data_IF_258484378971
#
_entry.id   IF_258484378971
#
_cell.length_a   1.000
_cell.length_b   1.000
_cell.length_c   1.000
_cell.angle_alpha   90.00
_cell.angle_beta   90.00
_cell.angle_gamma   90.00
#
_symmetry.space_group_name_H-M   'P 1'
#
loop_
_entity.id
_entity.type
_entity.pdbx_description
1 polymer ?
#
# COMPACT_ATOMS: atom_id res chain seq x y z
N UNK A 1 -2.33 -23.40 9.77
CA UNK A 1 -3.72 -23.07 9.77
C UNK A 1 -4.61 -23.40 9.44
N UNK A 2 -6.14 -24.00 10.78
CA UNK A 2 -7.58 -24.44 9.68
C UNK A 2 -7.73 -23.53 8.89
N UNK A 3 -8.30 -23.34 8.02
CA UNK A 3 -8.79 -22.56 7.46
C UNK A 3 -10.18 -22.37 7.73
N UNK A 4 -10.35 -20.99 7.68
CA UNK A 4 -11.33 -20.20 8.05
C UNK A 4 -12.82 -20.49 7.95
N UNK A 5 -13.34 -21.29 8.54
CA UNK A 5 -14.88 -21.70 8.10
C UNK A 5 -16.33 -21.69 9.03
N UNK A 6 -16.81 -21.79 8.33
CA UNK A 6 -18.17 -21.46 9.35
C UNK A 6 -18.90 -22.89 9.68
N UNK A 7 -18.64 -23.16 10.80
CA UNK A 7 -18.97 -24.28 11.77
C UNK A 7 -19.79 -24.08 12.41
N UNK A 8 -20.56 -25.50 12.91
CA UNK A 8 -21.64 -25.38 13.57
C UNK A 8 -21.31 -26.89 14.87
N UNK A 9 -22.09 -27.08 15.45
CA UNK A 9 -21.41 -27.89 16.85
C UNK A 9 -22.90 -28.16 16.88
N UNK A 10 -22.91 -29.44 17.17
CA UNK A 10 -24.07 -30.15 17.81
C UNK A 10 -24.29 -30.38 19.14
N UNK A 11 -24.78 -30.69 20.07
CA UNK A 11 -25.04 -30.76 21.72
C UNK A 11 -23.98 -32.03 21.78
N UNK A 12 -23.68 -32.99 21.10
CA UNK A 12 -23.04 -34.05 21.33
C UNK A 12 -21.36 -33.28 20.99
N UNK A 13 -21.22 -32.28 20.84
CA UNK A 13 -19.63 -31.38 20.61
C UNK A 13 -19.21 -32.30 18.93
N UNK A 14 -20.16 -32.65 18.07
CA UNK A 14 -19.90 -32.77 16.96
C UNK A 14 -19.73 -31.65 15.87
N UNK A 15 -18.68 -31.56 15.49
CA UNK A 15 -18.33 -30.20 14.43
C UNK A 15 -18.59 -30.33 12.71
N UNK A 16 -19.49 -29.81 12.41
CA UNK A 16 -20.01 -29.75 10.73
C UNK A 16 -19.50 -28.90 10.64
N UNK A 17 -18.69 -28.67 9.37
CA UNK A 17 -17.82 -27.79 8.63
C UNK A 17 -19.29 -27.13 7.33
N UNK A 18 -20.04 -25.95 7.18
CA UNK A 18 -20.84 -25.45 6.42
C UNK A 18 -20.22 -24.87 5.23
N UNK A 19 -19.48 -24.04 5.54
CA UNK A 19 -18.35 -23.24 4.34
C UNK A 19 -17.24 -22.58 4.74
N UNK A 20 -16.40 -22.85 3.55
CA UNK A 20 -15.02 -22.78 3.92
C UNK A 20 -14.76 -21.21 2.52
N UNK A 21 -15.36 -20.23 3.22
CA UNK A 21 -15.08 -18.95 2.19
C UNK A 21 -13.55 -18.86 2.31
N UNK A 22 -12.46 -17.87 1.39
CA UNK A 22 -11.23 -17.29 2.22
C UNK A 22 -11.48 -16.24 2.47
N UNK A 23 -13.02 -15.69 2.84
CA UNK A 23 -13.31 -14.26 2.96
C UNK A 23 -14.47 -14.58 3.63
N UNK A 24 -15.08 -13.47 4.56
CA UNK A 24 -16.12 -13.82 5.64
C UNK A 24 -16.39 -12.23 6.08
N UNK A 25 -17.86 -11.87 6.02
CA UNK A 25 -17.98 -10.66 6.63
C UNK A 25 -19.15 -10.63 7.66
N UNK A 26 -19.24 -11.35 8.18
CA UNK A 26 -20.36 -12.20 9.16
C UNK A 26 -21.18 -13.23 8.60
N UNK A 27 -21.84 -13.23 9.56
CA UNK A 27 -22.66 -14.44 9.76
C UNK A 27 -23.91 -14.03 11.18
N UNK A 28 -25.47 -14.76 10.69
CA UNK A 28 -26.51 -14.47 11.70
C UNK A 28 -27.15 -15.89 11.40
N UNK A 29 -27.30 -16.17 12.33
CA UNK A 29 -28.65 -17.44 12.65
C UNK A 29 -29.77 -16.78 11.98
N UNK A 30 -30.07 -17.90 11.08
CA UNK A 30 -31.49 -17.54 9.99
C UNK A 30 -32.48 -18.52 10.91
N UNK A 31 -33.63 -18.80 10.66
CA UNK A 31 -34.71 -19.48 10.76
C UNK A 31 -34.39 -21.39 10.15
N UNK A 32 -34.78 -22.32 11.05
CA UNK A 32 -34.86 -23.45 10.49
C UNK A 32 -33.48 -24.03 10.15
N UNK A 33 -32.43 -23.64 11.02
CA UNK A 33 -31.21 -24.15 11.28
C UNK A 33 -30.38 -23.47 10.29
N UNK A 34 -30.46 -22.63 9.96
CA UNK A 34 -30.15 -22.36 8.86
C UNK A 34 -29.07 -20.96 9.39
N UNK A 35 -28.17 -20.21 8.82
CA UNK A 35 -26.75 -19.69 8.61
C UNK A 35 -26.84 -18.80 7.60
N UNK A 36 -26.78 -17.60 7.94
CA UNK A 36 -27.04 -16.76 6.85
C UNK A 36 -25.03 -15.93 7.25
N UNK A 37 -24.70 -16.03 5.64
CA UNK A 37 -22.82 -16.08 5.72
C UNK A 37 -22.84 -14.91 4.26
N UNK A 38 -22.08 -13.68 4.89
CA UNK A 38 -21.64 -12.68 3.97
C UNK A 38 -20.59 -13.44 3.63
N UNK A 39 -19.59 -13.61 2.26
CA UNK A 39 -18.65 -14.02 1.88
C UNK A 39 -18.14 -14.24 0.69
N UNK A 40 -16.95 -15.00 0.42
CA UNK A 40 -16.80 -15.30 -1.15
C UNK A 40 -15.33 -15.54 -1.08
N UNK A 41 -15.21 -16.26 -2.08
CA UNK A 41 -13.73 -16.88 -2.72
C UNK A 41 -12.77 -15.77 -2.77
N UNK A 42 -12.34 -14.51 -2.90
CA UNK A 42 -11.87 -13.62 -2.91
C UNK A 42 -12.61 -12.00 -2.00
N UNK A 43 -11.83 -11.17 -1.70
CA UNK A 43 -12.18 -9.65 -1.17
C UNK A 43 -13.06 -9.27 -2.11
N UNK A 44 -12.85 -9.58 -3.26
CA UNK A 44 -13.72 -8.79 -4.69
C UNK A 44 -15.10 -9.86 -4.63
N UNK A 45 -15.61 -10.58 -4.12
CA UNK A 45 -16.56 -11.33 -4.11
C UNK A 45 -17.23 -11.05 -2.93
N UNK A 46 -18.64 -10.23 -3.22
CA UNK A 46 -19.64 -9.52 -2.16
C UNK A 46 -21.36 -10.87 -2.79
N UNK A 47 -20.77 -11.98 -2.22
CA UNK A 47 -22.06 -12.66 -1.87
C UNK A 47 -22.71 -12.77 -0.54
N UNK A 48 -23.80 -13.08 -0.20
CA UNK A 48 -24.46 -13.98 0.45
C UNK A 48 -25.10 -14.66 0.21
N UNK A 49 -24.99 -16.06 0.92
CA UNK A 49 -25.05 -17.49 1.64
C UNK A 49 -25.85 -17.64 2.44
N UNK A 50 -27.47 -18.88 2.13
CA UNK A 50 -27.92 -19.16 2.94
C UNK A 50 -27.39 -20.73 3.18
N UNK A 51 -26.91 -21.41 4.42
CA UNK A 51 -26.22 -22.10 4.41
C UNK A 51 -26.67 -23.25 5.58
N UNK A 52 -27.00 -24.27 4.99
CA UNK A 52 -27.86 -25.45 6.46
C UNK A 52 -26.33 -26.41 6.49
N UNK A 53 -26.91 -27.31 7.55
CA UNK A 53 -25.97 -28.92 7.36
C UNK A 53 -26.68 -30.21 6.33
N UNK A 54 -27.26 -29.91 5.47
CA UNK A 54 -28.07 -30.78 4.88
C UNK A 54 -28.44 -30.82 3.41
N UNK A 55 -28.18 -29.77 2.78
CA UNK A 55 -27.76 -28.85 2.04
C UNK A 55 -26.48 -27.95 1.62
N UNK A 56 -26.16 -28.42 0.03
CA UNK A 56 -25.25 -27.16 -0.16
C UNK A 56 -25.62 -25.29 -0.16
N UNK A 57 -24.28 -24.99 0.52
CA UNK A 57 -24.26 -23.22 0.28
C UNK A 57 -25.34 -22.75 -0.69
N UNK A 58 -26.22 -22.36 -0.45
CA UNK A 58 -26.93 -21.64 -1.74
C UNK A 58 -26.57 -19.62 -1.86
N UNK A 59 -26.02 -19.10 -3.01
CA UNK A 59 -26.04 -17.93 -3.06
C UNK A 59 -26.77 -17.16 -3.14
N UNK A 60 -27.79 -16.31 -2.40
CA UNK A 60 -28.75 -15.89 -2.64
C UNK A 60 -28.67 -14.12 -3.21
N UNK A 61 -28.02 -13.85 -2.98
CA UNK A 61 -27.42 -12.14 -3.50
C UNK A 61 -25.81 -12.29 -4.10
N UNK A 62 -25.79 -11.41 -4.34
CA UNK A 62 -24.47 -11.02 -4.87
C UNK A 62 -23.98 -9.23 -5.17
N UNK A 63 -23.19 -8.70 -4.90
CA UNK A 63 -23.30 -7.55 -5.08
C UNK A 63 -22.15 -6.72 -5.39
N UNK A 64 -21.60 -5.56 -5.98
CA UNK A 64 -20.57 -4.76 -6.02
C UNK A 64 -20.47 -4.32 -4.92
N UNK A 65 -20.52 -4.11 -4.23
CA UNK A 65 -20.23 -3.06 -2.92
C UNK A 65 -19.91 -4.42 -1.39
N UNK A 66 -19.47 -3.92 -0.33
CA UNK A 66 -19.07 -4.72 0.47
C UNK A 66 -20.49 -4.88 1.55
N UNK A 67 -20.45 -6.55 1.21
CA UNK A 67 -22.05 -6.47 2.17
C UNK A 67 -21.07 -7.42 3.66
N UNK A 68 -22.27 -7.03 4.19
CA UNK A 68 -21.88 -7.61 5.79
C UNK A 68 -23.27 -8.21 6.70
N UNK A 69 -23.49 -9.20 7.03
CA UNK A 69 -24.74 -9.61 7.70
C UNK A 69 -24.34 -9.33 9.23
N UNK A 70 -25.45 -8.32 9.55
CA UNK A 70 -24.95 -7.80 11.13
C UNK A 70 -25.90 -8.98 11.96
N UNK A 71 -26.95 -8.86 11.80
CA UNK A 71 -28.21 -9.73 12.20
C UNK A 71 -29.06 -10.22 11.93
N UNK A 72 -30.05 -11.47 12.03
CA UNK A 72 -31.06 -12.27 11.66
C UNK A 72 -32.11 -12.42 12.76
N UNK A 73 -33.39 -12.00 12.40
CA UNK A 73 -34.16 -12.22 13.33
C UNK A 73 -35.28 -13.02 12.93
N UNK A 74 -35.83 -14.12 13.67
CA UNK A 74 -36.65 -15.19 13.85
C UNK A 74 -37.78 -14.59 12.71
N UNK A 75 -38.39 -14.05 12.70
CA UNK A 75 -39.82 -13.49 11.63
C UNK A 75 -38.75 -13.42 10.15
N UNK A 76 -37.55 -13.61 9.70
CA UNK A 76 -37.32 -13.88 8.65
C UNK A 76 -36.57 -12.56 8.34
N UNK A 77 -36.36 -11.63 9.11
CA UNK A 77 -36.03 -10.05 8.50
C UNK A 77 -34.41 -10.59 9.05
N UNK A 78 -33.25 -9.49 8.13
CA UNK A 78 -31.80 -9.85 7.83
C UNK A 78 -31.21 -8.35 7.94
N UNK A 79 -30.55 -7.81 8.94
CA UNK A 79 -29.68 -6.76 9.09
C UNK A 79 -28.68 -6.55 8.45
N UNK A 80 -28.41 -5.99 7.07
CA UNK A 80 -27.12 -5.90 6.18
C UNK A 80 -25.97 -4.33 6.47
N UNK A 81 -25.28 -4.89 6.82
CA UNK A 81 -24.51 -3.63 6.29
C UNK A 81 -23.93 -3.87 5.09
N UNK A 82 -23.81 -2.46 3.84
CA UNK A 82 -23.55 -2.24 2.64
C UNK A 82 -23.04 -1.27 2.35
N UNK A 83 -21.38 -1.33 1.86
CA UNK A 83 -20.58 -0.41 2.42
C UNK A 83 -19.86 -0.12 0.79
N UNK A 84 -19.47 0.68 0.59
CA UNK A 84 -18.60 1.01 -0.22
C UNK A 84 -17.34 1.67 0.04
N UNK A 85 -16.02 1.36 -0.44
CA UNK A 85 -14.66 1.68 -0.05
C UNK A 85 -14.52 2.37 -1.43
N UNK A 86 -13.80 3.39 -1.04
CA UNK A 86 -13.30 4.27 -2.49
C UNK A 86 -11.68 4.77 -1.97
N UNK A 87 -10.92 4.29 -2.68
CA UNK A 87 -9.22 4.94 -2.66
C UNK A 87 -9.15 6.12 -3.67
N UNK A 88 -9.23 7.62 -3.38
CA UNK A 88 -8.51 8.65 -4.34
C UNK A 88 -7.13 8.80 -4.09
N UNK A 89 -6.54 9.46 -5.10
CA UNK A 89 -5.54 9.77 -5.42
C UNK A 89 -5.27 11.72 -5.05
N UNK A 90 -4.67 12.26 -4.51
CA UNK A 90 -4.78 13.92 -4.38
C UNK A 90 -3.47 14.00 -4.88
N UNK A 91 -2.82 15.16 -5.75
CA UNK A 91 -1.08 15.71 -5.93
C UNK A 91 -1.59 17.02 -5.74
N UNK A 92 -0.73 17.86 -5.11
CA UNK A 92 -0.36 19.12 -5.80
C UNK A 92 0.91 19.46 -6.51
N UNK A 93 0.70 20.07 -7.23
CA UNK A 93 2.01 20.04 -7.94
C UNK A 93 3.17 21.29 -7.91
N UNK A 94 4.20 21.17 -8.69
CA UNK A 94 5.20 22.08 -7.68
C UNK A 94 4.79 23.10 -9.18
N UNK A 95 5.09 24.31 -8.09
CA UNK A 95 4.70 25.90 -8.10
C UNK A 95 3.58 26.21 -8.06
N UNK A 96 2.41 25.18 -7.80
CA UNK A 96 0.98 25.22 -7.35
C UNK A 96 0.53 25.05 -6.19
N UNK A 97 -0.51 26.12 -5.66
CA UNK A 97 -0.85 26.32 -4.33
C UNK A 97 -2.24 25.22 -3.92
N UNK A 98 -2.60 25.11 -5.01
CA UNK A 98 -3.98 23.53 -5.15
C UNK A 98 -3.85 22.21 -5.38
N UNK A 99 -4.21 21.43 -4.86
CA UNK A 99 -4.25 20.28 -4.93
C UNK A 99 -5.48 19.94 -5.91
N UNK A 100 -4.92 18.72 -7.08
CA UNK A 100 -5.73 18.19 -7.66
C UNK A 100 -6.29 16.52 -7.26
N UNK A 101 -7.49 15.74 -8.21
CA UNK A 101 -7.75 14.75 -7.51
C UNK A 101 -7.34 14.27 -9.02
N UNK A 102 -6.67 12.89 -9.00
CA UNK A 102 -6.10 12.46 -10.28
C UNK A 102 -6.28 10.91 -9.90
N UNK A 103 -7.14 10.13 -9.30
CA UNK A 103 -7.96 9.23 -9.03
C UNK A 103 -8.48 8.82 -10.19
N UNK A 104 -8.33 7.97 -11.30
CA UNK A 104 -9.64 7.29 -12.15
C UNK A 104 -10.30 6.33 -12.10
N UNK A 105 -10.04 5.57 -11.08
CA UNK A 105 -10.78 4.17 -10.68
C UNK A 105 -11.08 4.11 -9.29
N UNK A 106 -11.91 3.07 -8.47
CA UNK A 106 -12.43 3.54 -7.47
C UNK A 106 -11.33 3.02 -6.09
N UNK A 107 -10.03 2.39 -6.93
CA UNK A 107 -8.91 1.84 -6.19
C UNK A 107 -7.43 2.28 -6.58
N UNK A 108 -7.80 3.66 -5.82
CA UNK A 108 -6.30 4.48 -6.87
C UNK A 108 -5.18 4.63 -5.74
N UNK A 109 -4.16 4.25 -5.42
CA UNK A 109 -2.60 4.16 -4.62
C UNK A 109 -1.51 5.07 -5.43
N UNK A 110 -1.53 6.07 -4.50
CA UNK A 110 0.21 6.58 -4.72
C UNK A 110 1.22 5.53 -4.50
N UNK A 111 2.01 5.37 -5.75
CA UNK A 111 3.31 4.48 -5.59
C UNK A 111 4.21 5.27 -5.35
N UNK A 112 4.78 6.28 -5.89
CA UNK A 112 5.78 7.16 -5.81
C UNK A 112 5.46 8.76 -6.90
N UNK A 113 6.56 9.49 -6.69
CA UNK A 113 6.55 10.97 -7.29
C UNK A 113 7.97 11.21 -8.01
N UNK A 114 8.18 11.65 -9.05
CA UNK A 114 9.39 12.21 -9.75
C UNK A 114 10.20 13.23 -8.57
N UNK A 115 11.53 13.06 -8.20
CA UNK A 115 12.18 14.26 -7.21
C UNK A 115 11.62 15.85 -7.34
N UNK A 116 11.38 16.22 -8.45
CA UNK A 116 10.88 17.61 -9.09
C UNK A 116 9.63 17.19 -8.61
N UNK A 117 8.62 16.33 -8.17
CA UNK A 117 7.16 16.41 -8.40
C UNK A 117 6.18 16.28 -9.50
N UNK A 118 6.77 16.52 -10.68
CA UNK A 118 6.49 16.81 -11.60
C UNK A 118 5.32 15.34 -12.27
N UNK A 119 6.04 14.30 -11.93
CA UNK A 119 5.05 13.31 -12.58
C UNK A 119 5.20 12.19 -11.49
N UNK A 120 3.34 11.68 -11.24
CA UNK A 120 2.68 10.48 -10.46
C UNK A 120 3.32 9.16 -10.65
N UNK A 121 3.40 8.09 -9.86
CA UNK A 121 3.59 6.91 -10.31
C UNK A 121 2.40 6.35 -9.46
N UNK A 122 1.38 5.96 -9.99
CA UNK A 122 -0.02 5.20 -9.62
C UNK A 122 -0.35 3.67 -9.77
N UNK A 123 -1.13 2.98 -8.60
CA UNK A 123 -1.27 1.74 -9.34
C UNK A 123 -3.28 1.79 -9.15
N UNK A 124 -3.69 1.75 -9.94
CA UNK A 124 -5.37 1.53 -9.80
C UNK A 124 -5.46 0.09 -10.02
N UNK A 125 -6.61 0.25 -9.38
CA UNK A 125 -7.51 -1.37 -8.96
C UNK A 125 -8.80 -0.95 -9.16
N UNK A 126 -9.58 -2.44 -8.75
CA UNK A 126 -10.57 -3.00 -8.44
C UNK A 126 -10.72 -3.21 -7.29
N UNK A 127 -9.95 -3.21 -6.16
CA UNK A 127 -10.29 -3.27 -4.76
C UNK A 127 -8.68 -3.55 -4.09
N UNK A 128 -8.85 -4.06 -2.36
CA UNK A 128 -7.96 -3.96 -1.78
C UNK A 128 -6.37 -4.85 -2.43
N UNK A 129 -5.37 -4.66 -2.14
CA UNK A 129 -4.11 -4.75 -2.07
C UNK A 129 -3.47 -5.23 -3.36
N UNK A 130 -2.09 -5.75 -3.59
CA UNK A 130 -1.14 -5.85 -4.66
C UNK A 130 -2.42 -6.71 -5.34
N UNK A 131 -3.80 -7.07 -5.62
CA UNK A 131 -4.12 -7.85 -6.08
C UNK A 131 -3.81 -8.27 -7.53
N UNK A 132 -4.35 -9.44 -8.22
CA UNK A 132 -4.26 -9.41 -9.69
C UNK A 132 -4.77 -8.66 -9.99
N UNK A 133 -4.82 -8.08 -11.53
CA UNK A 133 -5.19 -6.88 -12.29
C UNK A 133 -5.22 -5.38 -12.01
N UNK A 134 -4.48 -5.46 -10.82
CA UNK A 134 -3.93 -3.65 -10.61
C UNK A 134 -3.08 -3.39 -11.81
N UNK A 135 -3.35 -2.43 -12.33
CA UNK A 135 -2.32 -1.50 -13.47
C UNK A 135 -1.59 -0.42 -12.65
N UNK A 136 -0.53 -0.31 -13.37
CA UNK A 136 0.12 1.02 -13.16
C UNK A 136 0.60 1.56 -14.42
N UNK A 137 -0.02 3.28 -13.62
CA UNK A 137 -0.38 4.19 -14.39
C UNK A 137 1.52 5.42 -13.96
N UNK A 138 1.79 5.84 -14.87
CA UNK A 138 2.27 7.29 -14.93
C UNK A 138 0.92 8.69 -15.52
N UNK A 139 1.22 9.70 -14.29
CA UNK A 139 0.77 11.06 -15.12
C UNK A 139 1.04 11.91 -14.77
N UNK A 140 1.58 13.26 -15.50
CA UNK A 140 1.84 14.66 -14.86
C UNK A 140 0.70 14.86 -13.76
N UNK A 141 1.40 15.10 -12.86
CA UNK A 141 0.76 15.96 -11.50
C UNK A 141 -0.35 16.70 -11.23
N UNK A 142 0.17 17.81 -12.89
CA UNK A 142 -0.73 18.95 -13.30
C UNK A 142 -1.78 18.11 -13.76
N UNK A 143 -2.04 16.96 -14.30
CA UNK A 143 -3.71 16.46 -14.80
C UNK A 143 -3.14 15.90 -16.11
N UNK A 144 -4.45 15.32 -16.97
CA UNK A 144 -3.54 14.77 -18.67
C UNK A 144 -3.78 13.66 -18.49
N UNK A 145 -3.25 12.98 -19.51
CA UNK A 145 -3.40 11.64 -19.92
C UNK A 145 -2.38 11.01 -18.57
N UNK A 146 -3.05 9.63 -18.32
CA UNK A 146 -2.90 8.61 -17.88
C UNK A 146 -1.64 7.58 -18.83
N UNK A 147 -0.32 7.40 -18.78
CA UNK A 147 0.19 5.90 -19.74
C UNK A 147 0.07 4.66 -18.80
N UNK A 148 -0.57 3.63 -19.53
CA UNK A 148 -0.66 2.33 -18.63
C UNK A 148 0.46 2.00 -18.90
N UNK A 149 1.32 1.26 -17.61
CA UNK A 149 2.54 0.62 -18.18
C UNK A 149 2.43 -0.95 -17.68
N UNK A 150 1.49 -1.64 -17.55
CA UNK A 150 0.88 -2.95 -17.60
C UNK A 150 0.83 -3.34 -16.24
N UNK A 151 0.90 -4.61 -15.27
CA UNK A 151 0.61 -5.35 -14.49
C UNK A 151 1.65 -5.31 -13.34
N UNK A 152 1.28 -5.36 -12.39
CA UNK A 152 2.56 -5.63 -11.34
C UNK A 152 2.81 -4.45 -9.95
N UNK A 153 3.74 -4.61 -9.29
CA UNK A 153 3.73 -3.78 -7.62
C UNK A 153 4.73 -2.55 -8.07
N UNK A 154 4.34 -1.63 -8.16
CA UNK A 154 5.82 -0.80 -8.78
C UNK A 154 6.07 -0.27 -7.35
N UNK A 155 7.65 -0.07 -7.06
CA UNK A 155 8.72 0.18 -6.57
C UNK A 155 9.03 1.42 -6.28
N UNK A 156 9.40 2.02 -7.67
CA UNK A 156 9.60 3.23 -7.55
C UNK A 156 9.91 3.90 -9.01
N UNK A 157 9.96 5.42 -9.20
CA UNK A 157 10.02 5.79 -10.31
C UNK A 157 11.34 6.92 -10.06
N UNK A 158 12.08 6.37 -11.31
CA UNK A 158 13.55 7.03 -11.67
C UNK A 158 13.49 8.54 -11.16
N UNK A 159 13.98 9.04 -11.21
CA UNK A 159 14.68 11.13 -10.92
C UNK A 159 13.75 11.45 -12.14
N UNK A 160 14.11 11.15 -13.46
CA UNK A 160 13.48 11.49 -14.14
C UNK A 160 12.67 11.26 -15.10
N UNK A 161 12.06 10.71 -14.80
CA UNK A 161 10.82 9.67 -14.66
C UNK A 161 10.35 8.99 -15.85
N UNK A 162 11.86 8.39 -16.54
CA UNK A 162 11.87 7.65 -17.75
C UNK A 162 11.46 6.40 -17.68
N UNK A 163 11.52 5.66 -16.34
CA UNK A 163 11.82 4.16 -15.92
C UNK A 163 11.06 3.70 -14.68
N UNK A 164 10.21 2.86 -14.22
CA UNK A 164 9.71 2.22 -13.07
C UNK A 164 10.03 0.51 -12.89
N UNK A 165 10.50 0.85 -11.78
CA UNK A 165 11.29 -0.36 -10.91
C UNK A 165 9.71 -1.21 -10.76
N UNK A 166 9.99 -2.46 -11.13
CA UNK A 166 8.50 -3.33 -10.73
C UNK A 166 9.16 -4.36 -10.29
N UNK A 167 8.00 -4.95 -9.46
CA UNK A 167 7.92 -6.52 -9.06
C UNK A 167 6.30 -6.72 -9.78
N UNK A 168 6.85 -7.69 -10.72
CA UNK A 168 5.72 -8.58 -11.66
C UNK A 168 5.32 -9.47 -10.13
N UNK A 169 3.75 -10.10 -10.48
CA UNK A 169 3.15 -11.25 -9.96
C UNK A 169 3.95 -12.51 -10.31
N UNK A 170 4.48 -13.18 -9.16
CA UNK A 170 4.86 -14.31 -9.30
C UNK A 170 5.68 -14.66 -7.51
N UNK A 171 6.68 -16.05 -7.32
CA UNK A 171 7.11 -15.62 -6.22
C UNK A 171 8.58 -16.80 -7.06
N UNK A 172 9.54 -16.52 -6.81
CA UNK A 172 10.29 -15.68 -5.79
C UNK A 172 10.19 -14.31 -6.79
N UNK A 173 10.20 -13.17 -5.74
CA UNK A 173 10.22 -11.60 -6.15
C UNK A 173 11.35 -11.28 -7.41
N UNK A 174 10.85 -10.09 -8.11
CA UNK A 174 11.45 -10.14 -9.28
C UNK A 174 11.82 -8.84 -9.89
N UNK A 175 12.70 -8.42 -10.29
CA UNK A 175 12.88 -6.64 -10.32
C UNK A 175 12.90 -6.36 -11.74
N UNK A 176 12.33 -5.97 -12.10
CA UNK A 176 11.54 -5.43 -13.96
C UNK A 176 12.52 -4.22 -14.08
N UNK A 177 13.05 -3.29 -14.67
CA UNK A 177 13.04 -1.89 -15.20
C UNK A 177 12.11 -1.54 -16.03
N UNK A 178 11.12 -0.75 -16.36
CA UNK A 178 10.34 -0.95 -17.30
C UNK A 178 10.11 0.78 -17.42
N UNK A 179 10.45 0.93 -18.81
CA UNK A 179 10.37 2.48 -19.33
C UNK A 179 8.79 3.26 -19.76
N UNK A 180 8.79 4.01 -19.10
CA UNK A 180 7.65 4.84 -19.13
C UNK A 180 7.10 5.40 -20.51
N UNK A 181 7.94 5.39 -21.72
CA UNK A 181 7.61 5.78 -22.71
C UNK A 181 8.03 4.30 -23.46
N UNK A 182 8.21 5.02 -25.38
CA UNK A 182 8.00 3.75 -25.94
C UNK A 182 9.83 3.22 -25.67
N UNK A 183 9.83 1.45 -25.36
CA UNK A 183 10.93 1.20 -25.56
C UNK A 183 10.92 -0.16 -24.90
N UNK A 184 11.40 -1.24 -24.36
CA UNK A 184 11.75 -2.26 -23.59
C UNK A 184 11.67 -2.64 -22.26
N UNK A 185 10.84 -3.67 -21.73
CA UNK A 185 11.45 -3.78 -19.92
C UNK A 185 12.50 -4.69 -20.35
N UNK A 186 13.08 -4.65 -19.18
CA UNK A 186 14.56 -5.65 -18.82
C UNK A 186 14.56 -5.83 -17.20
N UNK A 187 14.78 -7.78 -17.01
CA UNK A 187 15.14 -7.90 -16.08
C UNK A 187 16.39 -7.65 -15.00
N UNK A 188 16.27 -7.59 -13.87
CA UNK A 188 18.09 -7.26 -12.85
C UNK A 188 17.96 -8.50 -12.83
N UNK A 189 18.68 -9.82 -13.13
CA UNK A 189 19.07 -10.75 -12.64
C UNK A 189 20.15 -10.61 -11.53
N UNK A 190 20.69 -11.65 -10.80
CA UNK A 190 21.71 -12.05 -10.03
C UNK A 190 21.21 -11.65 -8.23
N UNK A 191 19.80 -11.63 -8.02
CA UNK A 191 19.33 -11.27 -6.68
C UNK A 191 18.74 -12.87 -6.30
N UNK A 192 18.91 -13.09 -5.07
CA UNK A 192 18.27 -13.36 -4.44
C UNK A 192 17.30 -13.56 -3.84
N UNK A 193 16.67 -12.08 -3.13
CA UNK A 193 15.34 -11.57 -2.61
C UNK A 193 14.36 -12.77 -1.94
N UNK A 194 14.12 -13.43 -0.82
CA UNK A 194 13.03 -13.44 -0.36
C UNK A 194 11.41 -12.38 -0.47
N UNK A 195 11.93 -11.30 0.13
CA UNK A 195 11.08 -10.68 -0.18
C UNK A 195 11.98 -8.80 -0.16
N UNK A 196 10.86 -8.10 -1.14
CA UNK A 196 11.41 -7.00 -1.17
C UNK A 196 10.08 -5.96 -0.48
N UNK A 197 11.03 -5.09 0.32
CA UNK A 197 10.19 -3.75 1.49
C UNK A 197 10.01 -2.92 0.65
N UNK A 198 11.26 -2.32 -0.23
CA UNK A 198 11.11 -1.12 -0.80
C UNK A 198 12.31 -1.29 -1.88
N UNK A 199 12.08 0.07 -3.03
CA UNK A 199 13.18 0.38 -3.41
C UNK A 199 13.63 1.78 -4.16
N UNK A 200 14.43 2.35 -4.82
CA UNK A 200 14.41 3.44 -5.35
C UNK A 200 15.60 3.71 -6.16
N UNK A 201 15.52 4.46 -7.27
CA UNK A 201 16.89 4.71 -8.19
C UNK A 201 17.50 5.77 -7.18
N UNK A 202 18.81 5.18 -7.31
CA UNK A 202 19.66 6.66 -7.63
C UNK A 202 20.37 7.16 -8.47
N UNK A 203 21.47 8.03 -8.12
CA UNK A 203 21.72 8.42 -9.10
C UNK A 203 22.73 7.62 -10.11
N UNK A 204 23.31 7.72 -11.71
CA UNK A 204 23.57 6.66 -12.53
C UNK A 204 22.66 5.63 -12.37
N UNK A 205 21.81 5.62 -12.04
CA UNK A 205 20.58 4.09 -12.58
C UNK A 205 21.05 2.89 -11.53
N UNK A 206 21.44 3.42 -10.51
CA UNK A 206 21.50 2.27 -9.17
C UNK A 206 20.58 2.41 -8.79
N UNK A 207 20.55 1.13 -8.22
CA UNK A 207 19.10 0.86 -7.10
C UNK A 207 19.40 0.72 -5.74
N UNK A 208 18.87 1.40 -4.78
CA UNK A 208 19.00 0.78 -3.30
C UNK A 208 17.31 -0.11 -3.33
N UNK A 209 17.76 -0.88 -2.74
CA UNK A 209 16.66 -2.04 -2.60
C UNK A 209 16.48 -2.49 -1.01
N UNK A 210 15.65 -2.28 -0.27
CA UNK A 210 15.22 -3.01 1.23
C UNK A 210 14.68 -4.06 1.05
N UNK A 211 15.44 -5.21 1.25
CA UNK A 211 14.94 -6.61 1.30
C UNK A 211 15.59 -7.89 1.79
N UNK A 212 15.19 -9.05 2.08
CA UNK A 212 15.65 -9.99 2.77
C UNK A 212 15.84 -11.21 2.04
N UNK A 213 17.04 -11.57 2.02
CA UNK A 213 17.24 -13.14 1.66
C UNK A 213 16.93 -13.98 2.82
N UNK A 214 16.70 -15.24 2.83
CA UNK A 214 16.31 -16.59 3.10
C UNK A 214 17.21 -16.88 4.54
N UNK A 215 16.34 -16.36 5.82
CA UNK A 215 17.07 -16.26 6.97
C UNK A 215 17.46 -15.26 7.37
N UNK A 216 17.47 -13.99 6.94
CA UNK A 216 18.10 -13.06 7.13
C UNK A 216 16.86 -11.67 7.55
N UNK A 217 16.99 -10.47 8.22
CA UNK A 217 16.54 -9.60 8.36
C UNK A 217 16.36 -8.59 6.75
N UNK A 218 15.54 -8.14 6.79
CA UNK A 218 15.57 -6.83 5.61
C UNK A 218 16.73 -6.05 6.28
N UNK A 219 16.87 -5.75 4.84
CA UNK A 219 18.43 -4.46 4.55
C UNK A 219 18.88 -3.84 3.51
N UNK A 220 18.87 -2.90 3.73
CA UNK A 220 19.55 -2.27 1.95
C UNK A 220 20.04 -2.80 1.37
N UNK A 221 20.44 -3.00 0.00
CA UNK A 221 21.67 -3.63 -0.69
C UNK A 221 21.64 -2.48 -2.00
N UNK A 222 22.75 -2.42 -2.46
CA UNK A 222 23.08 -1.71 -3.54
C UNK A 222 23.35 -2.32 -5.10
N UNK A 223 22.13 -2.83 -5.84
CA UNK A 223 22.19 -3.79 -6.84
C UNK A 223 22.53 -2.45 -8.39
N UNK A 224 23.32 -3.09 -9.41
CA UNK A 224 23.32 -2.18 -10.46
C UNK A 224 22.60 -1.75 -11.60
N UNK A 225 22.65 -1.00 -12.31
CA UNK A 225 21.25 -0.89 -13.84
C UNK A 225 21.19 -2.24 -13.93
N UNK A 226 22.57 -2.87 -14.20
CA UNK A 226 22.20 -3.90 -15.27
C UNK A 226 21.79 -5.55 -14.21
N UNK A 227 21.80 -5.27 -13.02
CA UNK A 227 21.60 -6.39 -12.59
C UNK A 227 22.91 -6.74 -11.53
N UNK A 228 22.68 -8.07 -11.37
CA UNK A 228 24.34 -8.70 -10.76
C UNK A 228 23.78 -8.63 -9.38
N UNK A 229 25.18 -9.61 -8.55
CA UNK A 229 25.10 -10.04 -7.19
C UNK A 229 24.48 -8.28 -6.13
N UNK A 230 23.52 -7.88 -5.46
CA UNK A 230 23.89 -7.30 -4.49
C UNK A 230 24.52 -7.02 -3.71
N UNK A 231 24.93 -6.15 -3.69
CA UNK A 231 25.89 -5.47 -2.40
C UNK A 231 25.33 -4.99 -1.08
N UNK A 232 25.39 -5.62 -0.06
CA UNK A 232 24.96 -5.01 1.70
C UNK A 232 25.01 -3.60 2.04
N UNK A 233 24.93 -2.77 2.55
CA UNK A 233 24.70 -1.32 2.60
C UNK A 233 24.43 -1.09 4.03
N UNK A 234 23.24 -1.66 4.71
CA UNK A 234 23.41 -1.13 6.29
C UNK A 234 23.28 -2.92 6.84
N UNK A 235 23.52 -3.03 7.88
CA UNK A 235 22.86 -3.62 9.02
C UNK A 235 22.02 -4.48 8.52
N UNK A 236 21.42 -6.15 8.85
CA UNK A 236 20.16 -6.53 9.19
C UNK A 236 19.63 -5.80 10.31
N UNK A 237 18.10 -5.07 9.76
CA UNK A 237 16.78 -4.49 10.11
C UNK A 237 17.35 -3.21 9.84
N UNK A 238 18.42 -2.64 9.63
CA UNK A 238 18.31 -1.20 9.63
C UNK A 238 17.87 -1.13 7.90
N UNK A 239 16.53 0.06 7.70
CA UNK A 239 16.02 -0.25 6.32
C UNK A 239 16.31 1.08 5.61
N UNK A 240 16.58 1.39 4.86
CA UNK A 240 16.96 2.88 4.09
C UNK A 240 15.63 3.60 3.75
N UNK A 241 16.02 5.30 4.37
CA UNK A 241 14.58 6.47 4.00
C UNK A 241 15.30 6.32 2.33
N UNK A 242 14.49 7.15 1.60
CA UNK A 242 14.37 7.27 0.75
C UNK A 242 14.77 8.99 0.19
N UNK A 243 16.41 8.85 -0.69
CA UNK A 243 17.00 10.16 -0.93
C UNK A 243 18.22 9.45 -0.54
N UNK A 244 19.17 10.07 -1.83
CA UNK A 244 20.74 10.08 -1.23
C UNK A 244 21.08 11.34 -1.13
N UNK A 245 22.29 11.60 -0.15
CA UNK A 245 23.15 13.06 -0.12
C UNK A 245 24.16 13.11 -1.04
N UNK A 246 24.54 14.24 -0.89
CA UNK A 246 25.47 14.86 -2.13
C UNK A 246 26.57 14.09 -1.66
N UNK A 247 27.19 13.40 -0.27
CA UNK A 247 28.63 12.34 -0.39
C UNK A 247 28.44 11.30 -0.90
N UNK A 248 27.69 11.11 -1.33
CA UNK A 248 27.07 9.57 -1.56
C UNK A 248 26.47 8.65 -0.49
N UNK A 249 26.28 9.45 0.47
CA UNK A 249 25.84 8.59 1.50
C UNK A 249 24.12 8.43 1.04
N UNK A 250 23.92 7.84 2.43
CA UNK A 250 21.62 6.93 2.52
C UNK A 250 21.63 7.01 4.02
N UNK A 251 20.42 7.88 4.55
CA UNK A 251 19.73 7.77 5.32
C UNK A 251 19.56 6.17 5.58
N UNK A 252 20.32 5.65 7.13
CA UNK A 252 19.11 4.20 7.49
C UNK A 252 18.82 4.36 8.93
N UNK A 253 17.53 4.12 9.18
CA UNK A 253 16.80 3.39 10.32
C UNK A 253 16.48 2.60 11.16
N UNK A 254 16.63 2.65 11.93
CA UNK A 254 17.00 0.73 13.21
C UNK A 254 15.71 1.16 13.63
N UNK A 255 15.00 -0.01 13.62
CA UNK A 255 14.06 -0.49 14.94
C UNK A 255 13.43 0.15 16.30
N UNK A 256 14.33 0.74 16.48
CA UNK A 256 14.16 1.90 17.68
C UNK A 256 14.33 3.17 16.90
N UNK A 257 14.30 3.29 16.04
CA UNK A 257 14.51 4.58 15.53
C UNK A 257 15.46 5.99 15.22
N UNK A 258 16.64 5.06 15.95
CA UNK A 258 18.19 5.52 15.67
C UNK A 258 18.39 5.78 14.01
N UNK A 259 18.75 6.93 14.01
CA UNK A 259 19.09 7.34 12.35
C UNK A 259 20.23 7.26 11.91
N UNK A 260 21.48 7.14 11.15
CA UNK A 260 22.70 7.36 10.75
C UNK A 260 22.82 7.31 8.92
N UNK A 261 23.95 7.52 8.79
CA UNK A 261 24.28 7.98 7.40
C UNK A 261 25.02 6.34 7.22
N UNK A 262 24.79 5.64 6.04
CA UNK A 262 25.18 5.02 5.49
C UNK A 262 25.90 5.14 3.97
N UNK A 263 27.16 5.48 4.02
CA UNK A 263 28.42 5.40 2.72
C UNK A 263 27.63 4.19 1.63
N UNK A 264 27.39 4.84 0.35
CA UNK A 264 27.36 3.65 -0.73
C UNK A 264 28.59 3.18 -1.21
N UNK A 265 29.77 3.43 -1.16
CA UNK A 265 30.84 3.38 -1.02
C UNK A 265 31.57 1.95 -0.01
N UNK A 266 30.90 1.84 0.76
CA UNK A 266 30.97 1.38 2.34
C UNK A 266 32.19 2.26 2.90
N UNK A 267 32.31 1.93 3.95
CA UNK A 267 32.90 2.63 5.54
C UNK A 267 31.72 2.36 6.89
N UNK A 268 32.49 3.08 7.99
CA UNK A 268 31.38 3.11 8.97
C UNK A 268 30.28 4.00 8.72
N UNK A 269 29.29 3.25 9.55
CA UNK A 269 27.94 4.22 9.53
C UNK A 269 28.23 5.49 10.50
N UNK A 270 27.63 6.62 10.29
CA UNK A 270 27.96 8.21 10.91
C UNK A 270 26.63 8.25 11.60
N UNK A 271 26.26 7.92 13.03
CA UNK A 271 25.01 8.40 13.52
C UNK A 271 25.02 9.71 13.62
N UNK A 272 23.68 10.03 13.54
CA UNK A 272 23.29 11.39 13.25
C UNK A 272 22.50 11.81 15.02
N UNK A 273 22.49 12.51 15.14
CA UNK A 273 21.63 13.32 16.63
C UNK A 273 20.06 12.97 16.50
N UNK A 274 19.54 13.17 15.44
CA UNK A 274 18.07 12.72 14.99
C UNK A 274 17.72 11.24 15.01
N UNK A 275 16.79 10.95 15.77
CA UNK A 275 15.73 9.68 15.69
C UNK A 275 14.18 10.44 15.42
N UNK A 276 13.62 8.74 14.54
CA UNK A 276 12.41 8.83 14.64
C UNK A 276 11.57 9.09 15.83
N UNK A 277 10.47 9.76 15.66
CA UNK A 277 9.68 9.98 17.25
C UNK A 277 8.79 8.74 16.77
N UNK A 278 8.62 8.36 17.72
CA UNK A 278 7.48 7.58 17.99
C UNK A 278 5.90 7.67 17.14
N UNK A 279 5.62 6.42 16.88
CA UNK A 279 4.15 6.36 16.11
C UNK A 279 4.79 7.06 14.27
N UNK A 280 5.49 7.82 14.04
CA UNK A 280 6.02 8.28 12.93
C UNK A 280 6.37 6.88 11.70
N UNK A 281 6.93 7.67 10.59
CA UNK A 281 7.16 7.00 9.42
C UNK A 281 7.99 7.83 8.25
N UNK A 282 8.97 7.46 8.22
CA UNK A 282 10.18 8.25 7.43
C UNK A 282 9.77 8.16 6.14
N UNK A 283 9.45 9.48 5.64
CA UNK A 283 8.98 9.40 3.86
C UNK A 283 10.10 9.92 2.73
N UNK A 284 11.13 10.85 3.30
CA UNK A 284 11.65 10.95 2.54
C UNK A 284 12.74 12.27 3.24
N UNK A 285 14.55 12.09 3.06
CA UNK A 285 15.19 12.86 2.90
C UNK A 285 15.11 13.90 2.03
N UNK A 286 15.40 15.13 2.68
CA UNK A 286 14.93 16.28 1.59
C UNK A 286 16.53 16.94 1.23
N UNK A 287 16.27 17.22 -0.30
CA UNK A 287 17.58 17.65 -1.40
C UNK A 287 18.66 18.32 -0.76
N UNK A 288 18.76 18.84 -0.18
CA UNK A 288 19.67 19.39 0.91
C UNK A 288 20.56 18.36 1.99
N UNK A 289 19.68 17.55 2.00
CA UNK A 289 20.41 16.65 3.39
C UNK A 289 19.84 17.42 4.47
N UNK A 290 19.62 18.39 5.19
CA UNK A 290 19.19 18.70 6.51
C UNK A 290 17.98 18.19 6.99
N UNK A 291 17.06 17.66 6.15
CA UNK A 291 15.96 17.02 7.48
C UNK A 291 15.33 15.60 6.50
N UNK A 292 14.71 15.02 7.83
CA UNK A 292 13.70 13.99 7.11
C UNK A 292 12.25 14.10 7.01
N UNK A 293 11.69 14.25 6.00
CA UNK A 293 10.09 13.86 6.30
C UNK A 293 9.88 13.11 7.44
N UNK A 294 9.10 13.05 7.72
CA UNK A 294 8.35 12.22 8.81
C UNK A 294 6.50 12.54 9.13
N UNK A 295 6.24 10.76 8.54
CA UNK A 295 4.82 11.53 7.98
C UNK A 295 3.85 10.48 9.59
N UNK A 296 3.28 11.55 10.04
CA UNK A 296 2.37 10.64 11.11
C UNK A 296 0.57 10.35 11.06
N UNK A 297 0.27 9.38 10.96
CA UNK A 297 -1.31 8.82 10.71
C UNK A 297 -2.20 9.66 11.12
N UNK A 298 -3.51 9.72 10.28
CA UNK A 298 -4.22 10.77 11.12
C UNK A 298 -5.16 11.62 10.16
N UNK A 299 -6.37 11.86 10.13
CA UNK A 299 -6.60 13.08 9.65
C UNK A 299 -7.36 14.20 9.85
N UNK A 300 -6.47 15.49 9.84
CA UNK A 300 -5.55 15.32 8.64
C UNK A 300 -4.05 14.63 8.93
N UNK A 301 -3.84 14.01 8.10
CA UNK A 301 -2.23 13.58 8.00
C UNK A 301 -1.06 14.48 8.12
N UNK A 302 -0.60 14.43 9.28
CA UNK A 302 0.33 15.31 9.86
C UNK A 302 2.20 14.94 9.11
N UNK A 303 3.00 15.99 8.45
CA UNK A 303 4.07 16.01 8.04
C UNK A 303 4.98 16.85 8.99
N UNK A 304 5.76 16.24 9.23
CA UNK A 304 6.90 17.29 10.35
C UNK A 304 8.26 17.37 9.56
N UNK A 305 8.78 18.22 9.45
CA UNK A 305 10.81 17.98 8.88
C UNK A 305 11.44 17.63 10.33
N UNK A 306 12.26 16.61 10.44
CA UNK A 306 13.10 16.41 11.47
C UNK A 306 14.07 16.80 10.95
N UNK A 307 14.54 18.08 11.60
CA UNK A 307 16.22 18.28 11.48
C UNK A 307 17.16 16.89 11.98
N UNK A 308 18.04 16.82 10.87
CA UNK A 308 19.10 15.62 11.17
C UNK A 308 20.48 16.10 12.04
N UNK A 309 20.97 17.28 11.96
CA UNK A 309 21.81 17.74 12.89
C UNK A 309 21.15 17.83 14.60
N UNK A 310 19.93 18.39 14.92
CA UNK A 310 19.89 18.82 15.68
C UNK A 310 18.81 17.33 16.61
N UNK A 311 18.18 17.15 15.68
CA UNK A 311 16.62 16.07 16.19
C UNK A 311 15.47 16.85 16.56
N UNK A 312 15.38 18.01 16.21
CA UNK A 312 14.23 18.62 16.28
C UNK A 312 13.05 18.66 15.18
N UNK A 313 12.12 18.24 15.55
CA UNK A 313 10.99 17.98 15.05
C UNK A 313 9.73 19.11 14.93
N UNK A 314 9.69 19.82 13.14
CA UNK A 314 9.05 21.05 13.49
C UNK A 314 7.52 20.61 12.47
N UNK A 315 6.58 21.13 12.55
CA UNK A 315 5.03 20.81 12.00
C UNK A 315 5.77 21.52 10.19
N UNK A 316 5.41 20.87 9.38
CA UNK A 316 5.16 21.14 8.01
C UNK A 316 4.18 21.13 6.78
N UNK A 317 3.15 20.16 7.10
CA UNK A 317 1.92 20.29 6.18
C UNK A 317 1.14 19.18 7.05
N UNK A 318 -0.22 19.70 6.61
CA UNK A 318 -0.88 18.66 7.33
C UNK A 318 -2.43 18.31 5.57
N UNK A 319 -2.36 17.51 5.63
CA UNK A 319 -2.79 17.02 4.25
C UNK A 319 -4.19 16.32 4.68
N UNK A 320 -4.91 16.59 3.41
CA UNK A 320 -6.15 16.31 3.50
C UNK A 320 -7.23 16.35 2.36
N UNK A 321 -8.14 15.54 1.82
CA UNK A 321 -8.97 16.41 1.00
C UNK A 321 -9.94 17.14 1.71
N UNK A 322 -10.49 18.39 0.54
CA UNK A 322 -11.19 19.28 0.95
C UNK A 322 -12.22 18.78 1.42
N UNK A 323 -13.02 17.56 0.34
CA UNK A 323 -14.40 17.38 1.29
C UNK A 323 -13.67 16.03 2.11
N UNK A 324 -13.97 16.27 3.09
CA UNK A 324 -13.83 15.11 3.92
C UNK A 324 -15.16 13.94 4.52
N UNK A 325 -15.78 14.02 3.78
CA UNK A 325 -17.57 13.22 4.08
C UNK A 325 -16.73 11.78 3.70
N UNK A 326 -16.79 10.83 4.79
CA UNK A 326 -16.74 9.97 4.55
C UNK A 326 -15.65 9.21 4.53
N UNK A 327 -14.47 10.35 4.83
CA UNK A 327 -12.66 10.01 4.70
C UNK A 327 -12.61 9.71 6.01
N UNK A 328 -11.80 8.31 6.12
CA UNK A 328 -11.13 7.96 7.05
C UNK A 328 -9.93 8.14 7.60
N UNK A 329 -9.10 8.05 6.33
CA UNK A 329 -7.55 8.05 6.98
C UNK A 329 -7.02 8.67 5.16
N UNK A 330 -5.44 8.87 5.38
CA UNK A 330 -4.43 9.16 4.55
C UNK A 330 -3.29 8.26 4.64
N UNK A 331 -3.45 6.92 3.72
CA UNK A 331 -2.40 5.82 3.82
C UNK A 331 -1.12 5.84 3.07
N UNK A 332 -1.26 6.22 2.35
CA UNK A 332 0.29 6.63 1.49
C UNK A 332 0.69 8.25 1.07
N UNK A 333 1.89 8.80 1.04
CA UNK A 333 2.14 9.69 1.07
C UNK A 333 3.09 10.08 0.18
N UNK A 334 3.80 10.04 -0.82
CA UNK A 334 4.81 10.70 -2.02
C UNK A 334 5.02 12.40 -1.84
N UNK A 335 6.67 12.74 -1.65
CA UNK A 335 7.13 14.23 -1.64
C UNK A 335 7.97 14.20 -2.50
N UNK A 336 8.11 15.18 -3.28
CA UNK A 336 9.33 16.02 -3.94
C UNK A 336 10.40 16.13 -3.11
N UNK A 337 11.61 16.24 -3.82
CA UNK A 337 12.96 16.61 -3.10
C UNK A 337 12.86 17.53 -1.77
N UNK A 338 12.38 18.92 -2.20
CA UNK A 338 12.09 19.92 -1.51
C UNK A 338 10.81 19.91 -0.53
N UNK A 339 9.78 18.49 -0.62
CA UNK A 339 8.80 18.85 0.09
C UNK A 339 7.70 19.64 -0.41
N UNK A 340 7.73 20.61 -1.79
CA UNK A 340 6.96 21.53 -2.02
C UNK A 340 6.10 20.77 -3.17
N UNK A 341 6.05 19.76 -3.71
CA UNK A 341 5.05 18.67 -4.47
C UNK A 341 5.15 17.60 -3.58
N UNK A 342 3.40 17.48 -3.50
CA UNK A 342 3.39 15.97 -3.18
C UNK A 342 2.17 15.57 -3.61
N UNK A 343 1.96 13.89 -3.49
CA UNK A 343 0.73 13.28 -3.94
C UNK A 343 0.52 12.07 -2.57
N UNK A 344 -0.74 12.21 -2.06
CA UNK A 344 -1.16 11.20 -0.80
C UNK A 344 -2.80 10.43 -1.83
N UNK A 345 -2.58 9.37 -1.27
CA UNK A 345 -3.55 8.07 -1.28
C UNK A 345 -4.77 8.70 0.44
N UNK A 346 -5.83 8.77 -0.21
CA UNK A 346 -7.28 8.87 0.67
C UNK A 346 -8.08 7.72 0.63
N UNK A 347 -8.57 7.77 1.84
CA UNK A 347 -9.49 6.12 1.72
C UNK A 347 -11.12 6.93 2.23
N UNK A 348 -12.06 6.80 1.20
CA UNK A 348 -13.36 7.45 1.75
C UNK A 348 -14.50 5.49 2.10
N UNK A 349 -15.46 6.03 3.02
CA UNK A 349 -16.12 4.62 3.62
C UNK A 349 -17.02 5.35 3.26
N UNK A 350 -18.17 4.59 2.63
CA UNK A 350 -19.46 5.10 2.77
C UNK A 350 -20.36 3.79 3.21
N UNK A 351 -21.36 3.78 4.16
CA UNK A 351 -22.03 2.83 4.82
C UNK A 351 -23.22 2.96 4.96
N UNK A 352 -24.12 2.46 4.25
CA UNK A 352 -25.70 1.97 4.81
C UNK A 352 -26.16 0.75 5.66
N UNK A 353 -27.04 1.19 6.40
CA UNK A 353 -27.54 -0.42 7.11
C UNK A 353 -28.66 -0.37 6.67
N UNK A 354 -29.27 -1.88 5.71
CA UNK A 354 -30.51 -2.47 5.53
C UNK A 354 -31.19 -3.28 6.03
N UNK A 355 -32.06 -2.86 6.60
CA UNK A 355 -33.56 -4.18 6.94
C UNK A 355 -33.75 -4.71 5.97
N UNK A 356 -33.45 -5.81 5.22
CA UNK A 356 -34.31 -6.84 4.19
C UNK A 356 -35.80 -7.44 5.34
N UNK A 357 -36.64 -7.60 4.44
CA UNK A 357 -38.11 -8.11 5.27
C UNK A 357 -37.86 -9.29 4.36
N UNK A 358 -37.40 -9.72 3.21
CA UNK A 358 -37.83 -11.38 2.80
C UNK A 358 -37.00 -11.49 1.44
N UNK A 359 -36.05 -11.86 2.16
CA UNK A 359 -34.76 -12.65 1.08
C UNK A 359 -35.04 -14.00 1.34
N UNK A 360 -35.82 -14.19 -0.25
CA UNK A 360 -36.09 -15.92 -0.67
C UNK A 360 -35.23 -16.45 -0.84
N UNK A 361 -34.76 -17.37 -0.52
CA UNK A 361 -33.61 -18.10 -1.29
C UNK A 361 -34.23 -18.71 -2.52
#
# INVERSE_FOLDING_TARGET
MEPNGVCVYDEGGRKTTLLTPPVMWGLAWAADDAVWVAGGPTFRDRSLYLVTPTRPPQEVYRDLASISVQDASRDGRLLLHHGFERMGVRAKPPGEDSERELGVFSWSWVADLTADGAQLLAVEGNGPGRAAGAAMYVRPTRGGPAVRLGEGSPLALSPDGKWVLVDPPGEPPRLIVTPTGPGESHALPGHRFETIDSAWFLEEGQLLVDAAVTGERSRAYLLAPSGGEPRPVTPEGIVSIRGSYRDGSVMGAGPDGTLARYPLRGGDPQPVAARLPTGTRALRASGDGRFVFVGRSGMPYHIDRLEIATGRSTPWKAVRPDDVTGSIDVRTTALSADGEAYAYTYGRYFQDLYLVESLRP
#
